data_IF_334535189320
#
_entry.id   IF_334535189320
#
_cell.length_a   1.000
_cell.length_b   1.000
_cell.length_c   1.000
_cell.angle_alpha   90.00
_cell.angle_beta   90.00
_cell.angle_gamma   90.00
#
_symmetry.space_group_name_H-M   'P 1'
#
loop_
_entity.id
_entity.type
_entity.pdbx_description
1 polymer ?
#
# COMPACT_ATOMS: atom_id res chain seq x y z
N UNK A 1 18.86 -32.39 12.41
CA UNK A 1 19.46 -31.31 11.97
C UNK A 1 20.86 -31.05 12.87
N UNK A 2 22.22 -30.77 12.43
CA UNK A 2 23.31 -31.28 12.61
C UNK A 2 23.71 -29.65 13.73
N UNK A 3 22.72 -28.48 13.60
CA UNK A 3 23.37 -27.24 13.91
C UNK A 3 23.68 -26.38 13.13
N UNK A 4 23.83 -27.00 11.80
CA UNK A 4 24.76 -26.37 10.70
C UNK A 4 23.73 -25.17 10.28
N UNK A 5 24.19 -23.96 10.34
CA UNK A 5 23.43 -22.67 10.21
C UNK A 5 23.47 -22.27 8.19
N UNK A 6 22.04 -22.48 7.45
CA UNK A 6 22.00 -22.59 6.24
C UNK A 6 21.97 -21.19 5.93
N UNK A 7 22.26 -20.49 5.10
CA UNK A 7 21.89 -18.96 4.68
C UNK A 7 21.72 -19.09 3.68
N UNK A 8 20.55 -17.93 3.00
CA UNK A 8 19.47 -18.29 2.30
C UNK A 8 19.57 -16.46 1.82
N UNK A 9 19.77 -16.39 0.76
CA UNK A 9 19.29 -14.69 0.36
C UNK A 9 18.70 -15.31 -1.34
N UNK A 10 17.48 -14.30 -0.90
CA UNK A 10 16.63 -14.06 -2.10
C UNK A 10 16.93 -12.30 -2.79
N UNK A 11 17.25 -12.49 -3.99
CA UNK A 11 17.47 -11.43 -4.87
C UNK A 11 16.55 -11.10 -5.82
N UNK A 12 15.67 -10.37 -5.74
CA UNK A 12 14.38 -9.77 -6.76
C UNK A 12 15.44 -8.46 -7.54
N UNK A 13 15.11 -8.81 -8.64
CA UNK A 13 15.48 -7.39 -9.66
C UNK A 13 14.57 -6.82 -9.89
N UNK A 14 13.37 -7.13 -9.68
CA UNK A 14 12.04 -6.84 -10.05
C UNK A 14 10.67 -7.54 -9.24
N UNK A 15 9.10 -7.24 -9.19
CA UNK A 15 8.65 -7.55 -8.92
C UNK A 15 8.22 -9.15 -9.34
N UNK A 16 8.52 -8.93 -10.66
CA UNK A 16 8.31 -10.55 -11.06
C UNK A 16 9.79 -11.39 -11.30
N UNK A 17 10.61 -10.92 -11.13
CA UNK A 17 11.94 -11.58 -11.63
C UNK A 17 12.63 -12.01 -10.01
N UNK A 18 13.08 -13.49 -9.38
CA UNK A 18 13.24 -14.17 -8.78
C UNK A 18 14.59 -14.63 -8.62
N UNK A 19 15.51 -15.15 -7.86
CA UNK A 19 16.53 -15.59 -7.96
C UNK A 19 16.57 -15.85 -6.12
N UNK A 20 16.93 -17.66 -5.89
CA UNK A 20 17.21 -18.06 -4.18
C UNK A 20 17.88 -18.30 -4.73
N UNK A 21 19.42 -18.38 -3.44
CA UNK A 21 20.29 -18.64 -3.29
C UNK A 21 20.36 -19.09 -1.95
N UNK A 22 20.89 -20.63 -1.67
CA UNK A 22 21.77 -21.28 -0.58
C UNK A 22 23.13 -21.80 0.12
N UNK A 23 24.05 -21.31 0.20
CA UNK A 23 25.09 -20.84 0.77
C UNK A 23 25.90 -20.61 -0.66
N UNK A 24 25.04 -19.30 -1.15
CA UNK A 24 25.64 -18.88 -2.35
C UNK A 24 25.44 -19.85 -3.80
N UNK A 25 24.76 -20.73 -3.19
CA UNK A 25 24.59 -21.77 -4.75
C UNK A 25 23.15 -21.16 -5.17
N UNK A 26 22.99 -21.05 -6.70
CA UNK A 26 21.91 -20.83 -6.76
C UNK A 26 20.54 -21.95 -7.01
N UNK A 27 19.23 -21.92 -6.27
CA UNK A 27 18.75 -23.25 -6.10
C UNK A 27 17.47 -22.91 -6.90
N UNK A 28 17.08 -21.44 -7.19
CA UNK A 28 16.04 -21.30 -8.00
C UNK A 28 15.92 -20.26 -8.39
N UNK A 29 15.57 -19.54 -9.92
CA UNK A 29 15.10 -18.76 -11.02
C UNK A 29 14.14 -18.59 -11.90
N UNK A 30 13.69 -17.91 -12.03
CA UNK A 30 11.89 -17.71 -12.25
C UNK A 30 11.37 -16.75 -12.04
N UNK A 31 9.99 -16.47 -11.86
CA UNK A 31 9.34 -15.60 -12.25
C UNK A 31 8.14 -15.63 -10.47
N UNK A 32 7.83 -14.75 -10.03
CA UNK A 32 6.86 -14.62 -9.19
C UNK A 32 5.79 -14.06 -9.62
N UNK A 33 4.46 -14.28 -9.30
CA UNK A 33 2.88 -14.35 -10.18
C UNK A 33 2.26 -14.45 -9.02
N UNK A 34 1.63 -13.13 -8.64
CA UNK A 34 0.84 -12.84 -7.61
C UNK A 34 1.42 -11.94 -6.65
N UNK A 35 0.14 -11.94 -5.63
CA UNK A 35 0.90 -10.40 -4.64
C UNK A 35 1.88 -11.14 -3.44
N UNK A 36 3.00 -10.64 -2.88
CA UNK A 36 3.85 -11.02 -2.21
C UNK A 36 3.20 -10.99 -0.63
N UNK A 37 3.13 -12.64 -0.34
CA UNK A 37 2.56 -13.50 0.51
C UNK A 37 1.30 -14.85 0.15
N UNK A 38 1.03 -14.68 -1.12
CA UNK A 38 0.44 -15.93 -1.78
C UNK A 38 0.79 -15.83 -3.31
N UNK A 39 2.50 -15.27 -3.41
CA UNK A 39 2.56 -15.35 -5.05
C UNK A 39 3.54 -17.10 -4.93
N UNK A 40 2.81 -17.32 -6.37
CA UNK A 40 3.21 -18.90 -6.57
C UNK A 40 4.48 -18.51 -7.58
N UNK A 41 5.56 -19.07 -7.03
CA UNK A 41 7.05 -18.98 -7.68
C UNK A 41 6.97 -20.09 -9.18
N UNK A 42 7.33 -19.68 -9.86
CA UNK A 42 7.51 -19.86 -11.60
C UNK A 42 8.63 -20.28 -12.21
N UNK A 43 9.49 -21.45 -12.15
CA UNK A 43 10.62 -21.80 -12.71
C UNK A 43 10.53 -21.40 -14.01
N UNK A 44 12.02 -20.86 -14.30
CA UNK A 44 12.71 -20.65 -16.16
C UNK A 44 12.75 -21.81 -16.90
N UNK A 45 12.20 -23.12 -16.32
CA UNK A 45 12.03 -23.96 -16.93
C UNK A 45 10.92 -25.11 -17.19
N UNK A 46 9.70 -23.95 -16.95
CA UNK A 46 8.47 -24.02 -16.89
C UNK A 46 8.00 -25.13 -15.82
N UNK A 47 8.33 -25.18 -14.49
CA UNK A 47 7.87 -26.45 -13.43
C UNK A 47 7.70 -25.37 -12.36
N UNK A 48 6.73 -25.44 -11.86
CA UNK A 48 6.83 -24.86 -10.33
C UNK A 48 7.69 -24.80 -9.21
N UNK A 49 7.90 -24.05 -8.66
CA UNK A 49 9.21 -24.32 -7.56
C UNK A 49 8.92 -25.15 -6.31
N UNK A 50 7.75 -25.49 -6.64
CA UNK A 50 7.46 -26.46 -5.36
C UNK A 50 6.36 -27.52 -5.65
N UNK A 51 7.24 -28.57 -5.55
CA UNK A 51 6.26 -30.30 -5.59
C UNK A 51 5.65 -30.26 -4.46
N UNK A 52 4.27 -30.69 -4.16
CA UNK A 52 3.83 -31.30 -2.77
C UNK A 52 4.02 -32.69 -3.08
N UNK A 53 5.26 -33.12 -1.86
CA UNK A 53 5.30 -34.23 -1.72
C UNK A 53 4.51 -34.67 -0.45
N UNK A 54 3.61 -35.68 -0.81
CA UNK A 54 2.88 -36.23 0.02
C UNK A 54 3.18 -37.64 1.04
N UNK A 55 4.32 -37.27 1.63
CA UNK A 55 4.85 -38.79 2.45
C UNK A 55 3.43 -39.36 2.83
N UNK A 56 3.14 -40.95 2.87
CA UNK A 56 2.76 -41.44 3.60
C UNK A 56 3.61 -42.71 4.16
N UNK A 57 3.52 -43.37 5.54
CA UNK A 57 4.40 -44.18 6.43
C UNK A 57 5.85 -43.60 7.10
N UNK A 58 6.38 -42.29 7.29
CA UNK A 58 6.95 -41.65 7.95
C UNK A 58 8.27 -41.72 7.87
N UNK A 59 8.76 -42.24 6.39
CA UNK A 59 10.12 -41.59 6.24
C UNK A 59 10.28 -40.55 5.69
N UNK A 60 10.70 -39.70 6.26
CA UNK A 60 11.09 -37.90 5.89
C UNK A 60 12.36 -38.06 5.35
N UNK A 61 12.79 -37.76 4.20
CA UNK A 61 13.98 -37.55 3.57
C UNK A 61 14.20 -35.84 4.00
N UNK A 62 15.69 -36.03 4.12
CA UNK A 62 16.01 -34.65 4.63
C UNK A 62 16.00 -33.35 3.77
N UNK A 63 15.75 -33.72 2.54
CA UNK A 63 15.23 -32.75 1.30
C UNK A 63 13.96 -32.00 2.05
N UNK A 64 12.95 -32.55 2.61
CA UNK A 64 11.50 -32.66 2.72
C UNK A 64 11.69 -31.73 4.22
N UNK A 65 12.55 -31.76 5.48
CA UNK A 65 12.95 -30.84 6.41
C UNK A 65 12.92 -29.68 5.49
N UNK A 66 13.46 -28.74 4.80
CA UNK A 66 13.93 -28.04 4.21
C UNK A 66 12.67 -27.03 3.50
N UNK A 67 12.94 -25.52 4.20
CA UNK A 67 11.67 -24.88 3.78
C UNK A 67 11.65 -24.61 2.24
N UNK A 68 10.29 -24.72 1.78
CA UNK A 68 10.35 -24.40 0.22
C UNK A 68 10.74 -23.79 -0.24
N UNK A 69 10.90 -23.21 -1.12
CA UNK A 69 11.15 -21.45 -2.22
C UNK A 69 10.22 -20.57 -2.12
N UNK A 70 8.83 -20.82 -2.53
CA UNK A 70 7.52 -20.50 -2.23
C UNK A 70 7.55 -19.55 -0.61
N UNK A 71 8.10 -20.57 0.39
CA UNK A 71 7.49 -20.58 1.53
C UNK A 71 9.09 -18.95 1.75
N UNK A 72 10.26 -19.43 1.36
CA UNK A 72 11.20 -18.88 2.20
C UNK A 72 11.16 -17.28 0.77
N UNK A 73 10.37 -16.93 -0.17
CA UNK A 73 9.98 -15.80 -1.04
C UNK A 73 8.93 -14.70 -0.09
N UNK A 74 7.84 -15.80 0.90
CA UNK A 74 6.84 -15.22 1.41
C UNK A 74 7.34 -14.53 2.39
N UNK A 75 7.97 -15.27 3.68
CA UNK A 75 8.63 -14.72 4.08
C UNK A 75 9.20 -13.15 4.34
N UNK A 76 10.61 -13.07 2.87
CA UNK A 76 11.30 -12.45 2.54
C UNK A 76 10.64 -11.05 1.80
N UNK A 77 9.20 -11.32 1.38
CA UNK A 77 8.81 -10.76 0.12
C UNK A 77 7.90 -9.97 0.54
N UNK A 78 6.72 -10.92 1.66
CA UNK A 78 5.81 -10.78 1.82
C UNK A 78 5.02 -9.86 3.37
N UNK A 79 5.83 -9.79 4.17
CA UNK A 79 6.07 -8.76 5.11
C UNK A 79 6.25 -7.08 5.13
N UNK A 80 7.06 -6.98 3.39
CA UNK A 80 7.06 -5.54 2.95
C UNK A 80 5.92 -5.07 2.17
N UNK A 81 5.08 -5.31 1.71
CA UNK A 81 4.14 -4.79 1.09
C UNK A 81 2.21 -4.69 1.95
N UNK A 82 2.29 -4.25 3.12
CA UNK A 82 1.34 -3.60 3.65
C UNK A 82 0.99 -2.29 2.97
N UNK A 83 0.29 -2.51 1.79
CA UNK A 83 -0.84 -1.02 1.74
C UNK A 83 -1.24 -0.14 2.53
N UNK A 84 -0.28 0.75 3.25
CA UNK A 84 -0.71 1.51 4.49
C UNK A 84 -1.66 3.01 3.24
N UNK A 85 -3.16 2.46 3.94
CA UNK A 85 -3.70 3.61 3.98
C UNK A 85 -4.86 3.18 2.95
N UNK A 86 -6.17 3.48 3.43
CA UNK A 86 -7.32 3.39 2.89
C UNK A 86 -7.94 4.58 1.76
N UNK A 87 -7.44 4.31 0.47
CA UNK A 87 -7.85 5.22 -0.36
C UNK A 87 -9.25 5.66 -0.56
N UNK A 88 -10.64 5.01 0.37
CA UNK A 88 -11.45 5.84 0.32
C UNK A 88 -11.12 7.34 1.37
N UNK A 89 -10.40 7.27 1.86
CA UNK A 89 -9.85 8.43 2.39
C UNK A 89 -9.13 9.97 1.38
N UNK A 90 -8.96 9.12 0.46
CA UNK A 90 -8.40 10.32 -0.79
C UNK A 90 -9.77 11.18 -1.15
N UNK A 91 -10.61 10.39 -1.32
CA UNK A 91 -11.67 11.28 -1.99
C UNK A 91 -12.40 12.59 -1.22
N UNK A 92 -12.73 12.10 0.24
CA UNK A 92 -13.06 13.06 1.12
C UNK A 92 -12.19 14.27 1.01
N UNK A 93 -10.73 13.75 1.38
CA UNK A 93 -9.74 14.49 1.59
C UNK A 93 -9.50 15.43 0.47
N UNK A 94 -9.39 14.46 -0.34
CA UNK A 94 -8.91 16.01 -2.09
C UNK A 94 -10.03 16.65 -2.24
N UNK A 95 -11.22 16.35 -2.01
CA UNK A 95 -12.07 17.36 -2.03
C UNK A 95 -12.26 18.92 -1.29
N UNK A 96 -12.51 17.80 0.19
CA UNK A 96 -12.05 19.09 1.02
C UNK A 96 -10.49 20.22 1.14
N UNK A 97 -9.81 19.64 0.46
CA UNK A 97 -8.44 20.15 -0.24
C UNK A 97 -8.98 21.24 -1.10
N UNK A 98 -9.46 20.48 -2.21
CA UNK A 98 -10.16 21.50 -3.58
C UNK A 98 -10.82 23.00 -3.07
N UNK A 99 -11.81 22.72 -2.47
CA UNK A 99 -12.84 23.94 -1.16
C UNK A 99 -11.82 24.49 -1.04
N UNK A 100 -10.57 24.40 -0.23
CA UNK A 100 -9.87 25.00 1.11
C UNK A 100 -9.27 25.96 -0.18
N UNK A 101 -8.87 24.93 -1.31
CA UNK A 101 -8.11 25.65 -2.17
C UNK A 101 -8.65 27.08 -3.08
N UNK A 102 -9.68 26.75 -4.00
CA UNK A 102 -10.77 27.17 -4.11
C UNK A 102 -10.85 29.11 -3.11
N UNK A 103 -11.09 27.91 -2.25
CA UNK A 103 -11.64 29.32 -0.94
C UNK A 103 -10.57 30.56 -0.48
N UNK A 104 -9.02 29.96 -0.42
CA UNK A 104 -8.00 30.88 -0.53
C UNK A 104 -7.51 31.46 -1.77
N UNK A 105 -7.98 30.79 -3.17
CA UNK A 105 -7.38 31.37 -4.24
C UNK A 105 -8.25 32.76 -4.60
N UNK A 106 -9.99 32.22 -4.22
CA UNK A 106 -10.99 33.09 -4.40
C UNK A 106 -11.80 33.52 -3.51
N UNK A 107 -11.35 34.47 -2.48
CA UNK A 107 -12.64 34.43 -1.53
C UNK A 107 -14.32 34.44 -1.64
N UNK A 108 -14.44 35.02 -2.61
CA UNK A 108 -15.90 35.66 -2.83
C UNK A 108 -16.44 34.73 -3.55
N UNK A 109 -15.79 33.36 -4.01
CA UNK A 109 -16.71 32.68 -4.82
C UNK A 109 -17.98 32.13 -4.49
N UNK A 110 -17.61 31.45 -3.54
CA UNK A 110 -19.24 30.93 -2.98
C UNK A 110 -19.89 32.32 -2.72
N UNK A 111 -19.61 33.36 -2.36
CA UNK A 111 -20.53 34.08 -1.63
C UNK A 111 -20.96 34.58 -3.68
N UNK A 112 -20.29 34.61 -4.56
CA UNK A 112 -20.91 34.94 -5.97
C UNK A 112 -21.47 33.83 -6.70
N UNK A 113 -21.00 32.51 -6.34
CA UNK A 113 -22.03 31.49 -6.56
C UNK A 113 -23.18 31.36 -6.32
N UNK A 114 -23.62 32.40 -4.66
CA UNK A 114 -24.99 32.17 -3.99
C UNK A 114 -25.89 33.33 -4.87
N UNK A 115 -24.57 34.50 -4.72
CA UNK A 115 -25.67 36.10 -4.76
C UNK A 115 -25.03 36.48 -6.36
N UNK A 116 -24.39 36.05 -6.91
CA UNK A 116 -24.29 36.14 -8.27
C UNK A 116 -25.43 36.81 -9.61
N UNK A 117 -26.48 35.92 -9.06
CA UNK A 117 -27.36 35.85 -9.77
C UNK A 117 -28.57 36.59 -9.34
N UNK A 118 -28.24 36.85 -7.97
CA UNK A 118 -29.16 37.82 -7.43
C UNK A 118 -29.07 39.53 -7.85
N UNK A 119 -29.70 40.29 -8.40
CA UNK A 119 -29.95 41.83 -8.49
C UNK A 119 -29.85 42.54 -7.37
N UNK A 120 -28.46 42.49 -6.57
CA UNK A 120 -28.39 43.40 -5.72
C UNK A 120 -26.58 43.29 -5.11
N UNK A 121 -26.01 43.80 -5.74
CA UNK A 121 -24.23 43.76 -5.43
C UNK A 121 -24.09 44.57 -4.07
N UNK A 122 -24.12 43.75 -3.15
CA UNK A 122 -24.36 44.17 -1.57
C UNK A 122 -22.71 43.60 -1.66
N UNK A 123 -21.95 44.06 -0.49
CA UNK A 123 -20.69 43.78 0.17
C UNK A 123 -21.34 42.70 1.17
N UNK A 124 -20.18 41.66 1.14
CA UNK A 124 -20.55 40.75 1.86
C UNK A 124 -20.34 40.98 3.39
N UNK A 125 -21.51 40.48 4.03
CA UNK A 125 -22.06 40.87 5.43
C UNK A 125 -20.65 40.41 6.62
N UNK A 126 -20.57 40.73 7.09
CA UNK A 126 -19.33 40.48 8.73
C UNK A 126 -19.73 39.14 9.10
N UNK A 127 -20.54 38.43 8.99
CA UNK A 127 -20.85 36.80 9.36
C UNK A 127 -20.41 36.39 8.34
N UNK A 128 -20.80 36.33 6.88
CA UNK A 128 -20.17 35.48 5.67
C UNK A 128 -18.35 35.45 6.19
N UNK A 129 -18.01 36.74 6.51
CA UNK A 129 -16.59 37.03 6.36
C UNK A 129 -15.86 36.32 7.81
N UNK A 130 -16.54 36.13 8.56
CA UNK A 130 -16.25 35.84 9.70
C UNK A 130 -16.78 33.63 9.88
N UNK A 131 -17.58 33.44 9.17
CA UNK A 131 -17.85 32.06 8.70
C UNK A 131 -16.81 31.37 7.80
N UNK A 132 -16.11 32.31 7.25
CA UNK A 132 -15.56 31.34 5.84
C UNK A 132 -13.79 31.68 6.85
N UNK A 133 -13.60 32.32 7.97
CA UNK A 133 -12.45 32.25 8.51
C UNK A 133 -12.62 31.02 9.31
N UNK A 134 -13.38 30.98 9.68
CA UNK A 134 -14.01 29.32 10.60
C UNK A 134 -14.00 28.40 9.94
N UNK A 135 -14.61 28.48 8.58
CA UNK A 135 -14.30 27.19 7.62
C UNK A 135 -13.12 27.34 7.69
N UNK A 136 -12.17 27.82 6.66
CA UNK A 136 -10.62 27.88 6.74
C UNK A 136 -9.67 27.05 7.82
N UNK A 137 -9.80 27.63 9.21
CA UNK A 137 -9.20 27.20 10.40
C UNK A 137 -10.00 25.47 10.38
N UNK A 138 -11.27 25.26 10.14
CA UNK A 138 -11.50 24.05 10.61
C UNK A 138 -10.74 23.47 9.59
N UNK A 139 -11.04 23.70 8.38
CA UNK A 139 -10.37 22.42 7.23
C UNK A 139 -9.02 22.55 7.09
N UNK A 140 -8.44 23.70 7.60
CA UNK A 140 -6.58 23.15 8.21
C UNK A 140 -6.26 22.18 9.06
N UNK A 141 -7.09 22.17 10.02
CA UNK A 141 -7.06 21.35 11.16
C UNK A 141 -7.60 20.05 10.67
N UNK A 142 -8.52 19.81 9.91
CA UNK A 142 -9.51 18.62 9.26
C UNK A 142 -8.94 17.25 8.58
N UNK A 143 -8.25 18.16 7.62
CA UNK A 143 -7.56 17.45 6.40
C UNK A 143 -6.22 16.72 7.19
N UNK A 144 -5.64 17.27 7.66
CA UNK A 144 -4.57 16.72 8.47
C UNK A 144 -4.75 15.56 9.24
N UNK A 145 -5.89 15.62 10.25
CA UNK A 145 -6.57 14.65 11.10
C UNK A 145 -7.14 13.32 10.40
N UNK A 146 -7.41 13.86 9.15
CA UNK A 146 -8.77 13.14 7.93
C UNK A 146 -7.26 11.71 7.12
N UNK A 147 -6.08 12.17 7.29
CA UNK A 147 -4.97 12.23 6.57
C UNK A 147 -4.57 10.96 7.77
N UNK A 148 -3.99 11.67 9.19
CA UNK A 148 -4.04 10.22 10.35
C UNK A 148 -4.65 9.40 10.45
N UNK A 149 -6.25 9.23 10.36
CA UNK A 149 -7.37 8.28 10.52
C UNK A 149 -7.27 7.09 9.75
N UNK A 150 -6.66 7.88 8.62
CA UNK A 150 -6.62 6.82 7.14
C UNK A 150 -5.41 6.14 7.88
N UNK A 151 -4.23 6.23 8.02
CA UNK A 151 -3.03 5.78 8.46
C UNK A 151 -3.65 4.98 10.00
N UNK A 152 -4.84 5.01 10.73
CA UNK A 152 -4.76 4.43 11.94
C UNK A 152 -5.80 3.12 11.73
N UNK A 153 -6.47 3.15 11.07
CA UNK A 153 -7.58 2.25 10.20
C UNK A 153 -6.80 0.77 10.11
N UNK A 154 -5.80 0.39 10.29
CA UNK A 154 -4.59 -0.51 9.88
C UNK A 154 -4.95 -1.74 11.20
#
# INVERSE_FOLDING_TARGET
MNGETIQYRIVTSSQENVQIYQDDRKIFAGQAIGEPGDAVLWAENGQLADDINVVVNGEYQQQDLLPTCQWLYNIAVGGRMETRGNLWFLLPMGLLALVLFLDIKFPLLFWNLSYGLAVQGGEPSEWYCTMQKVSRDLMEVGIPLLALISFWQH
#
